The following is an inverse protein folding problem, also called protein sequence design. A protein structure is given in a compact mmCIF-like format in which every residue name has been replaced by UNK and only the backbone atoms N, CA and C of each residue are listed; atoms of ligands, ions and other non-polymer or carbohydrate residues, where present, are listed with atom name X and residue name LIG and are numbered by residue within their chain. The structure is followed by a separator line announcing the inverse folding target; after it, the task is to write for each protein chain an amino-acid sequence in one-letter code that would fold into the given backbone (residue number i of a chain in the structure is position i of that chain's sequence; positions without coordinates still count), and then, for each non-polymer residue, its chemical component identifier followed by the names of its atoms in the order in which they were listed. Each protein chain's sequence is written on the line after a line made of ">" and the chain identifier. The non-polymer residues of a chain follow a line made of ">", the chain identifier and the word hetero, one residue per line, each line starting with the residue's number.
data_IF_986728245853
#
_entry.id   IF_986728245853
#
_cell.length_a   1.000
_cell.length_b   1.000
_cell.length_c   1.000
_cell.angle_alpha   90.00
_cell.angle_beta   90.00
_cell.angle_gamma   90.00
#
_symmetry.space_group_name_H-M   'P 1'
#
loop_
_entity.id
_entity.type
_entity.pdbx_description
1 polymer ?
#
# COMPACT_ATOMS: atom_id res chain seq x y z
N UNK A 1 13.62 0.79 -34.98
CA UNK A 1 12.66 -0.35 -34.37
C UNK A 1 12.09 -0.28 -33.29
N UNK A 2 10.54 -0.18 -33.26
CA UNK A 2 9.70 -0.16 -32.19
C UNK A 2 9.77 -1.86 -31.43
N UNK A 3 10.43 -1.71 -30.21
CA UNK A 3 10.38 -2.72 -29.53
C UNK A 3 8.92 -3.02 -28.88
N UNK A 4 8.16 -4.14 -29.45
CA UNK A 4 7.05 -4.37 -28.63
C UNK A 4 6.99 -4.34 -27.11
N UNK A 5 6.13 -4.43 -26.82
CA UNK A 5 6.46 -4.14 -24.88
C UNK A 5 6.18 -5.78 -24.58
N UNK A 6 6.90 -6.09 -23.65
CA UNK A 6 7.34 -7.82 -22.80
C UNK A 6 5.73 -8.01 -22.82
N UNK A 7 5.56 -9.19 -23.09
CA UNK A 7 4.20 -9.80 -22.49
C UNK A 7 3.97 -9.86 -21.30
N UNK A 8 4.48 -9.26 -19.98
CA UNK A 8 3.94 -8.65 -19.29
C UNK A 8 3.46 -7.12 -18.29
N UNK A 9 4.46 -6.90 -19.51
CA UNK A 9 3.88 -5.26 -20.03
C UNK A 9 2.02 -5.28 -20.23
N UNK A 10 1.67 -5.58 -21.09
CA UNK A 10 0.77 -6.14 -22.08
C UNK A 10 -0.63 -6.70 -20.92
N UNK A 11 -0.07 -7.48 -20.07
CA UNK A 11 -1.00 -8.20 -19.39
C UNK A 11 -1.21 -7.39 -18.46
N UNK A 12 -0.75 -6.18 -17.85
CA UNK A 12 -0.38 -5.11 -16.42
C UNK A 12 -2.08 -4.18 -17.72
N UNK A 13 -0.90 -4.17 -18.38
CA UNK A 13 -1.99 -2.92 -19.43
C UNK A 13 -3.41 -3.42 -19.73
N UNK A 14 -3.77 -4.71 -19.89
CA UNK A 14 -4.87 -5.34 -20.26
C UNK A 14 -5.85 -5.46 -18.44
N UNK A 15 -4.74 -6.04 -17.81
CA UNK A 15 -5.89 -6.51 -16.48
C UNK A 15 -6.49 -4.85 -15.51
N UNK A 16 -5.63 -3.83 -15.93
CA UNK A 16 -5.92 -2.28 -15.28
C UNK A 16 -7.29 -2.14 -16.48
N UNK A 17 -7.23 -2.11 -17.85
CA UNK A 17 -8.12 -2.07 -18.89
C UNK A 17 -9.29 -2.26 -18.43
N UNK A 18 -9.58 -4.06 -18.20
CA UNK A 18 -10.19 -4.65 -17.36
C UNK A 18 -11.23 -4.51 -16.60
N UNK A 19 -10.32 -4.08 -15.09
CA UNK A 19 -10.84 -3.66 -13.97
C UNK A 19 -11.80 -2.08 -14.26
N UNK A 20 -11.10 -1.12 -15.20
CA UNK A 20 -11.79 0.06 -15.88
C UNK A 20 -13.32 0.00 -16.20
N UNK A 21 -13.36 -1.17 -17.06
CA UNK A 21 -14.16 -1.34 -17.87
C UNK A 21 -15.56 -1.88 -16.62
N UNK A 22 -14.72 -3.24 -16.26
CA UNK A 22 -15.88 -3.60 -15.15
C UNK A 22 -16.64 -2.10 -14.38
N UNK A 23 -15.91 -1.66 -13.22
CA UNK A 23 -16.07 -0.27 -12.76
C UNK A 23 -17.15 0.19 -13.49
N UNK A 24 -16.46 1.19 -14.58
CA UNK A 24 -17.54 1.55 -15.53
C UNK A 24 -18.91 0.79 -16.02
N UNK A 25 -18.77 -0.71 -16.21
CA UNK A 25 -20.13 -0.94 -16.55
C UNK A 25 -20.66 -0.73 -15.30
N UNK A 26 -20.36 -1.41 -14.29
CA UNK A 26 -20.87 -1.30 -12.24
C UNK A 26 -21.82 0.10 -12.78
N UNK A 27 -21.50 1.14 -13.19
CA UNK A 27 -21.66 2.49 -12.85
C UNK A 27 -22.54 3.12 -14.01
N UNK A 28 -22.37 2.28 -14.96
CA UNK A 28 -23.58 2.67 -16.17
C UNK A 28 -24.99 2.00 -15.85
N UNK A 29 -24.84 0.75 -15.27
CA UNK A 29 -25.75 -0.25 -15.07
C UNK A 29 -26.07 0.51 -13.74
N UNK A 30 -26.08 0.52 -12.81
CA UNK A 30 -26.74 1.10 -11.53
C UNK A 30 -27.28 2.38 -12.02
N UNK A 31 -26.77 3.42 -12.77
CA UNK A 31 -27.42 4.86 -13.36
C UNK A 31 -28.87 4.30 -13.71
N UNK A 32 -28.54 3.61 -14.68
CA UNK A 32 -29.82 2.83 -15.99
C UNK A 32 -30.72 2.17 -14.96
N UNK A 33 -30.07 1.71 -13.91
CA UNK A 33 -31.23 1.17 -12.52
C UNK A 33 -32.05 2.18 -11.85
N UNK A 34 -31.35 3.20 -11.48
CA UNK A 34 -31.99 4.73 -10.88
C UNK A 34 -32.99 4.86 -11.70
N UNK A 35 -32.83 5.51 -12.46
CA UNK A 35 -33.48 6.03 -13.63
C UNK A 35 -34.97 5.26 -14.31
N UNK A 36 -34.39 4.07 -13.86
CA UNK A 36 -35.62 3.39 -13.98
C UNK A 36 -36.49 3.30 -13.01
N UNK A 37 -36.15 2.99 -12.00
CA UNK A 37 -36.97 3.45 -10.91
C UNK A 37 -37.83 4.34 -10.42
N UNK A 38 -36.57 5.56 -10.81
CA UNK A 38 -37.43 6.90 -10.56
C UNK A 38 -38.60 7.34 -11.59
N UNK A 39 -38.54 6.62 -12.56
CA UNK A 39 -39.59 6.68 -13.65
C UNK A 39 -40.62 5.83 -13.28
N UNK A 40 -40.70 4.66 -12.83
CA UNK A 40 -41.58 3.68 -12.41
C UNK A 40 -41.97 4.42 -11.20
N UNK A 41 -41.51 5.08 -10.28
CA UNK A 41 -42.50 5.93 -9.31
C UNK A 41 -43.44 6.88 -9.69
N UNK A 42 -42.71 7.56 -10.95
CA UNK A 42 -43.08 8.91 -11.20
C UNK A 42 -44.77 8.72 -12.15
N UNK A 43 -44.56 7.28 -12.99
CA UNK A 43 -45.86 6.55 -13.31
C UNK A 43 -46.40 6.14 -12.39
N UNK A 44 -46.04 5.56 -11.41
CA UNK A 44 -47.01 5.39 -10.25
C UNK A 44 -48.28 6.68 -9.44
N UNK A 45 -47.28 7.80 -9.06
CA UNK A 45 -47.55 8.79 -9.14
C UNK A 45 -48.66 9.85 -9.78
N UNK A 46 -48.65 9.28 -11.37
CA UNK A 46 -49.59 9.68 -12.43
C UNK A 46 -50.62 9.20 -12.35
N UNK A 47 -50.41 7.72 -12.00
CA UNK A 47 -51.96 7.02 -12.06
C UNK A 47 -52.80 7.55 -10.69
N UNK A 48 -52.10 7.41 -9.86
CA UNK A 48 -52.75 7.39 -8.53
C UNK A 48 -53.23 9.09 -8.62
N UNK A 49 -52.95 10.65 -9.73
CA UNK A 49 -53.45 11.31 -9.40
C UNK A 49 -54.58 11.56 -10.27
N UNK A 50 -54.16 9.97 -11.75
CA UNK A 50 -55.65 10.08 -12.34
C UNK A 50 -56.52 9.43 -11.37
N UNK A 51 -56.55 8.58 -10.60
CA UNK A 51 -57.34 8.05 -9.40
C UNK A 51 -57.61 8.76 -8.66
N UNK A 52 -57.17 9.90 -7.89
CA UNK A 52 -57.95 10.79 -7.16
C UNK A 52 -58.70 11.57 -7.67
N UNK A 53 -58.20 12.22 -8.90
CA UNK A 53 -59.25 13.01 -9.89
C UNK A 53 -60.49 12.57 -10.20
N UNK A 54 -60.58 11.17 -10.96
CA UNK A 54 -61.81 10.44 -10.77
C UNK A 54 -62.86 10.37 -9.48
N UNK A 55 -61.72 9.74 -8.72
CA UNK A 55 -62.46 9.86 -7.49
C UNK A 55 -63.52 10.78 -6.47
N UNK A 56 -62.59 12.04 -6.98
CA UNK A 56 -63.39 13.70 -6.67
C UNK A 56 -64.38 14.21 -8.03
N UNK A 57 -64.29 13.24 -8.74
CA UNK A 57 -65.22 14.09 -9.83
C UNK A 57 -66.53 12.71 -9.92
N UNK A 58 -66.27 11.71 -9.02
CA UNK A 58 -67.50 10.63 -9.44
C UNK A 58 -68.77 11.14 -8.72
N UNK A 59 -69.85 10.65 -9.55
CA UNK A 59 -71.08 10.94 -8.83
C UNK A 59 -71.61 9.85 -7.82
N UNK A 60 -72.47 9.45 -7.03
CA UNK A 60 -73.11 9.17 -5.73
C UNK A 60 -73.15 7.27 -6.59
N UNK A 61 -73.56 7.35 -7.84
CA UNK A 61 -73.80 6.00 -8.13
C UNK A 61 -72.87 5.02 -8.69
N UNK A 62 -71.75 5.86 -8.86
CA UNK A 62 -70.75 5.11 -9.61
C UNK A 62 -69.60 4.26 -8.50
N UNK A 63 -69.24 2.82 -8.77
CA UNK A 63 -68.13 2.31 -8.12
C UNK A 63 -67.10 3.00 -8.23
N UNK A 64 -66.57 3.62 -6.82
CA UNK A 64 -64.89 3.86 -7.44
C UNK A 64 -64.03 3.07 -5.89
N UNK A 65 -64.47 2.04 -6.16
CA UNK A 65 -63.19 0.64 -5.13
C UNK A 65 -62.40 0.70 -6.09
N UNK A 66 -61.73 0.73 -7.30
CA UNK A 66 -60.49 0.76 -7.97
C UNK A 66 -59.91 1.93 -7.34
N UNK A 67 -60.42 3.44 -7.55
CA UNK A 67 -59.63 4.53 -7.01
C UNK A 67 -59.23 4.50 -5.90
N UNK A 68 -59.95 4.52 -5.05
CA UNK A 68 -59.75 4.19 -3.88
C UNK A 68 -58.57 3.01 -3.40
N UNK A 69 -58.54 1.97 -4.19
CA UNK A 69 -57.53 0.87 -3.92
C UNK A 69 -56.27 1.38 -4.37
N UNK A 70 -56.35 2.08 -5.58
CA UNK A 70 -55.04 2.89 -6.17
C UNK A 70 -54.38 3.92 -5.05
N UNK A 71 -55.09 4.86 -4.79
CA UNK A 71 -54.75 5.49 -3.91
C UNK A 71 -54.50 5.27 -2.67
N UNK A 72 -54.87 4.15 -2.07
CA UNK A 72 -54.83 3.17 -0.45
C UNK A 72 -53.05 2.44 -0.92
N UNK A 73 -53.08 2.17 -2.32
CA UNK A 73 -51.62 1.54 -2.87
C UNK A 73 -50.15 1.98 -2.82
N UNK A 74 -49.98 3.61 -2.24
CA UNK A 74 -49.40 4.37 -2.02
C UNK A 74 -49.01 4.71 -0.62
N UNK A 75 -47.60 3.40 0.06
CA UNK A 75 -47.23 2.72 1.20
C UNK A 75 -45.65 3.50 0.97
N UNK A 76 -45.67 3.86 0.50
CA UNK A 76 -43.70 4.37 0.25
C UNK A 76 -43.63 5.65 -0.51
N UNK A 77 -44.47 6.22 -1.34
CA UNK A 77 -43.62 7.39 -2.02
C UNK A 77 -43.98 8.38 -0.91
N UNK A 78 -43.65 9.56 -0.09
CA UNK A 78 -44.02 11.17 0.45
C UNK A 78 -44.77 11.93 -0.59
N UNK A 79 -45.59 12.30 -0.09
CA UNK A 79 -46.74 13.31 -0.96
C UNK A 79 -47.90 14.13 -0.19
N UNK A 80 -47.85 15.08 -0.58
CA UNK A 80 -48.40 16.25 -0.32
C UNK A 80 -49.42 17.14 -1.10
N UNK A 81 -50.65 17.28 -0.75
CA UNK A 81 -51.47 17.54 -1.99
C UNK A 81 -52.27 19.38 -0.86
N UNK A 82 -51.72 20.43 -1.96
CA UNK A 82 -52.21 21.93 -1.96
C UNK A 82 -53.40 22.04 -2.67
N UNK A 83 -54.09 23.26 -1.86
CA UNK A 83 -54.64 23.59 -3.07
C UNK A 83 -53.69 24.30 -3.72
N UNK A 84 -54.68 25.20 -4.77
CA UNK A 84 -54.04 26.14 -6.04
C UNK A 84 -53.16 27.50 -4.85
N UNK A 85 -53.87 27.81 -4.00
CA UNK A 85 -52.90 29.00 -3.18
C UNK A 85 -51.98 28.35 -2.94
N UNK A 86 -51.61 27.12 -2.83
CA UNK A 86 -50.39 26.59 -2.20
C UNK A 86 -50.68 26.06 -0.48
N UNK A 87 -51.58 25.86 0.02
CA UNK A 87 -51.60 25.79 1.28
C UNK A 87 -51.67 24.33 1.46
N UNK A 88 -51.49 23.90 2.55
CA UNK A 88 -51.25 21.92 2.85
C UNK A 88 -52.90 21.57 2.75
N UNK A 89 -53.49 20.94 2.02
CA UNK A 89 -54.51 20.03 2.23
C UNK A 89 -54.60 18.68 2.75
N UNK A 90 -53.74 17.97 2.09
CA UNK A 90 -53.21 16.82 2.40
C UNK A 90 -52.10 16.01 2.39
N UNK A 91 -51.91 15.01 3.04
CA UNK A 91 -50.19 14.44 3.07
C UNK A 91 -49.88 13.19 3.43
N UNK A 92 -49.48 12.40 2.93
CA UNK A 92 -49.09 10.68 3.16
C UNK A 92 -47.91 10.06 3.09
N UNK A 93 -47.22 8.93 3.68
CA UNK A 93 -46.16 8.42 3.97
C UNK A 93 -44.99 9.75 4.51
N UNK A 94 -46.01 10.61 5.28
CA UNK A 94 -44.46 10.86 6.15
C UNK A 94 -44.90 10.93 7.89
N UNK A 95 -43.62 11.72 8.55
CA UNK A 95 -43.64 10.70 9.87
C UNK A 95 -44.53 11.94 10.82
N UNK A 96 -46.04 12.42 10.29
CA UNK A 96 -46.90 13.23 10.56
C UNK A 96 -48.08 12.16 10.68
N UNK A 97 -49.00 11.81 11.62
CA UNK A 97 -50.35 11.44 11.13
C UNK A 97 -51.24 12.33 10.43
N UNK A 98 -52.21 12.10 9.46
CA UNK A 98 -53.05 12.76 8.87
C UNK A 98 -54.70 12.37 9.33
N UNK A 99 -54.52 12.74 10.22
CA UNK A 99 -56.01 12.48 10.96
C UNK A 99 -56.60 13.73 11.45
N UNK A 100 -55.75 14.99 11.17
CA UNK A 100 -56.30 16.33 11.42
C UNK A 100 -55.98 16.99 10.80
N UNK A 101 -56.55 18.37 9.94
CA UNK A 101 -56.41 19.72 9.43
C UNK A 101 -54.72 20.07 9.38
N UNK A 102 -54.37 20.94 8.38
CA UNK A 102 -53.01 20.90 8.66
C UNK A 102 -52.82 22.22 9.72
N UNK A 103 -53.75 23.46 9.74
CA UNK A 103 -54.02 24.54 11.06
C UNK A 103 -54.30 23.88 12.03
N UNK A 104 -54.71 22.49 12.43
CA UNK A 104 -54.88 22.05 13.79
C UNK A 104 -53.91 21.48 14.04
N UNK A 105 -52.83 21.28 13.06
CA UNK A 105 -51.13 20.88 14.04
C UNK A 105 -50.60 21.45 14.83
N UNK A 106 -49.57 20.60 15.61
CA UNK A 106 -48.50 21.44 16.23
C UNK A 106 -47.76 22.25 15.35
N UNK A 107 -47.35 23.03 16.27
CA UNK A 107 -46.41 24.20 15.15
C UNK A 107 -44.95 23.57 14.75
N UNK A 108 -44.77 22.59 15.44
CA UNK A 108 -43.59 22.08 14.84
C UNK A 108 -43.88 20.62 13.77
N UNK A 109 -45.26 20.16 13.67
CA UNK A 109 -45.70 19.16 12.77
C UNK A 109 -45.71 19.95 11.30
N UNK A 110 -46.16 21.52 11.40
CA UNK A 110 -46.51 22.22 10.30
C UNK A 110 -45.31 22.92 10.18
N UNK A 111 -43.92 23.20 10.72
CA UNK A 111 -42.70 23.39 10.30
C UNK A 111 -42.24 22.37 9.63
N UNK A 112 -42.29 20.88 9.89
CA UNK A 112 -41.88 20.01 9.38
C UNK A 112 -42.36 19.72 7.79
N UNK A 113 -44.23 19.59 7.82
CA UNK A 113 -44.62 19.71 6.22
C UNK A 113 -44.50 20.78 5.84
N UNK A 114 -44.14 21.94 5.92
CA UNK A 114 -43.69 22.87 5.41
C UNK A 114 -42.22 22.87 4.60
N UNK A 115 -41.24 22.54 5.53
CA UNK A 115 -39.95 22.02 5.18
C UNK A 115 -39.96 20.93 4.14
N UNK A 116 -40.73 19.80 4.22
CA UNK A 116 -40.80 18.92 3.18
C UNK A 116 -41.76 18.98 1.83
N UNK A 117 -42.82 19.85 2.12
CA UNK A 117 -43.28 20.49 0.68
C UNK A 117 -42.00 21.28 -0.20
N UNK A 118 -41.48 22.20 0.16
CA UNK A 118 -40.35 22.51 -0.25
C UNK A 118 -39.10 21.74 -0.62
N UNK A 119 -38.90 20.82 -0.15
CA UNK A 119 -37.90 19.84 -0.93
C UNK A 119 -38.96 19.11 -1.65
N UNK A 120 -39.99 18.75 -1.83
CA UNK A 120 -40.77 18.05 -3.03
C UNK A 120 -40.83 19.11 -4.13
N UNK A 121 -41.00 20.36 -3.99
CA UNK A 121 -40.89 21.35 -5.06
C UNK A 121 -39.74 21.10 -5.98
N UNK A 122 -38.18 20.79 -5.29
CA UNK A 122 -37.18 21.44 -6.05
C UNK A 122 -36.87 19.94 -6.65
N UNK A 123 -37.48 18.56 -6.28
CA UNK A 123 -37.20 17.56 -6.63
C UNK A 123 -37.91 16.82 -7.93
N UNK A 124 -39.55 17.15 -7.94
CA UNK A 124 -39.88 16.94 -9.13
C UNK A 124 -40.96 17.97 -9.19
N UNK A 125 -41.77 17.66 -10.77
CA UNK A 125 -42.82 18.53 -10.95
C UNK A 125 -43.49 18.35 -10.39
N UNK A 126 -45.21 19.04 -10.12
CA UNK A 126 -46.40 18.63 -9.02
C UNK A 126 -46.76 18.41 -9.85
N UNK A 127 -47.79 17.42 -9.45
CA UNK A 127 -48.77 16.61 -10.63
C UNK A 127 -50.11 17.46 -10.64
N UNK A 128 -50.60 17.94 -11.25
CA UNK A 128 -52.11 18.97 -11.52
C UNK A 128 -53.43 17.98 -11.76
N UNK A 129 -54.39 18.44 -10.74
CA UNK A 129 -55.57 17.31 -10.63
C UNK A 129 -56.73 18.41 -10.58
N UNK A 130 -57.60 18.11 -11.28
CA UNK A 130 -58.78 19.09 -11.66
C UNK A 130 -60.07 18.35 -11.63
N UNK A 131 -60.77 18.66 -10.68
CA UNK A 131 -62.08 17.94 -10.08
C UNK A 131 -63.41 19.02 -9.91
N UNK A 132 -64.34 18.56 -10.21
CA UNK A 132 -65.52 19.57 -9.40
C UNK A 132 -66.31 19.51 -8.49
N UNK A 133 -66.24 20.25 -7.34
CA UNK A 133 -67.26 20.44 -6.26
C UNK A 133 -68.49 21.24 -6.07
N UNK A 134 -69.70 20.75 -6.02
CA UNK A 134 -70.78 21.93 -6.03
C UNK A 134 -70.42 22.40 -7.10
N UNK A 135 -70.32 22.37 -8.40
CA UNK A 135 -70.33 23.09 -9.65
C UNK A 135 -69.28 24.12 -9.94
N UNK A 136 -67.97 24.07 -8.85
CA UNK A 136 -66.95 24.95 -8.96
C UNK A 136 -65.65 24.03 -9.28
N UNK A 137 -64.58 24.70 -10.17
CA UNK A 137 -63.36 23.50 -10.63
C UNK A 137 -62.62 24.06 -9.24
N UNK A 138 -62.14 22.60 -8.52
CA UNK A 138 -61.10 22.51 -7.52
C UNK A 138 -60.09 22.06 -8.32
N UNK A 139 -58.83 23.00 -8.14
CA UNK A 139 -57.70 22.63 -9.24
C UNK A 139 -56.25 22.45 -7.52
N UNK A 140 -56.01 21.28 -7.44
CA UNK A 140 -54.86 21.15 -6.39
C UNK A 140 -54.05 20.38 -7.11
N UNK A 141 -52.83 20.44 -6.12
CA UNK A 141 -51.39 20.24 -6.85
C UNK A 141 -50.91 19.09 -6.12
N UNK A 142 -50.13 17.86 -6.41
CA UNK A 142 -49.72 16.59 -5.48
C UNK A 142 -48.27 16.86 -5.87
N UNK A 143 -47.64 17.45 -4.58
CA UNK A 143 -46.14 17.17 -4.67
C UNK A 143 -45.92 16.35 -4.05
N UNK A 144 -44.46 15.34 -4.51
CA UNK A 144 -44.08 14.24 -4.00
C UNK A 144 -42.56 13.91 -4.42
N UNK A 145 -41.96 13.55 -3.44
CA UNK A 145 -40.30 13.26 -3.50
C UNK A 145 -40.01 11.63 -3.35
N UNK A 146 -39.13 11.61 -3.85
CA UNK A 146 -38.28 9.90 -3.98
C UNK A 146 -38.45 9.50 -3.27
N UNK A 147 -38.71 8.01 -3.46
CA UNK A 147 -38.86 7.33 -1.95
C UNK A 147 -37.95 6.77 -1.19
N UNK A 148 -37.80 6.55 0.14
CA UNK A 148 -36.44 6.50 0.98
C UNK A 148 -35.73 5.00 0.24
N UNK A 149 -36.47 4.43 -0.34
CA UNK A 149 -35.79 3.27 -1.19
C UNK A 149 -34.87 3.77 -2.11
N UNK A 150 -35.37 4.73 -2.66
CA UNK A 150 -34.89 5.50 -4.50
C UNK A 150 -33.30 6.74 -3.53
N UNK A 151 -33.35 7.09 -2.44
CA UNK A 151 -32.75 7.61 -2.08
C UNK A 151 -31.49 6.77 -1.56
N UNK A 152 -32.22 5.86 -0.82
CA UNK A 152 -31.29 4.34 -0.41
C UNK A 152 -30.10 4.06 -1.56
N UNK A 153 -31.11 4.30 -2.47
CA UNK A 153 -30.60 2.98 -3.97
C UNK A 153 -29.01 4.09 -4.24
N UNK A 154 -29.60 5.37 -4.56
CA UNK A 154 -27.95 6.26 -5.20
C UNK A 154 -27.16 5.85 -4.37
N UNK A 155 -26.93 5.47 -3.00
CA UNK A 155 -25.22 5.18 -2.47
C UNK A 155 -24.75 3.73 -2.98
N UNK A 156 -25.48 3.15 -3.49
CA UNK A 156 -25.15 1.74 -3.94
C UNK A 156 -23.84 1.48 -4.48
N UNK A 157 -23.73 2.58 -5.30
CA UNK A 157 -22.25 2.77 -6.29
C UNK A 157 -21.23 2.78 -5.74
N UNK A 158 -21.20 4.08 -4.53
CA UNK A 158 -20.17 4.26 -3.83
C UNK A 158 -19.76 3.04 -2.65
N UNK A 159 -21.15 2.15 -2.35
CA UNK A 159 -20.73 0.82 -1.02
C UNK A 159 -20.06 -0.06 -2.16
N UNK A 160 -20.04 -0.20 -3.39
CA UNK A 160 -19.52 -1.33 -3.97
C UNK A 160 -18.23 -0.73 -4.59
N UNK A 161 -18.08 0.24 -4.72
CA UNK A 161 -16.37 0.68 -5.17
C UNK A 161 -15.72 0.59 -3.82
N UNK A 162 -16.29 0.97 -2.65
CA UNK A 162 -15.69 0.97 -1.46
C UNK A 162 -15.28 -0.97 -1.30
N UNK A 163 -16.33 -1.53 -1.68
CA UNK A 163 -15.69 -2.90 -1.33
C UNK A 163 -15.05 -3.57 -2.43
N UNK A 164 -14.81 -3.02 -3.87
CA UNK A 164 -13.88 -3.25 -4.37
C UNK A 164 -12.56 -2.83 -4.58
N UNK A 165 -12.70 -1.50 -3.93
CA UNK A 165 -11.57 -1.14 -3.51
C UNK A 165 -10.82 -1.66 -2.43
N UNK A 166 -11.13 -2.10 -1.45
CA UNK A 166 -10.79 -2.82 -0.30
C UNK A 166 -10.47 -4.11 -0.65
N UNK A 167 -10.71 -4.76 -1.10
CA UNK A 167 -10.95 -6.77 -1.80
C UNK A 167 -9.89 -6.50 -2.80
N UNK A 168 -9.06 -5.57 -3.90
CA UNK A 168 -8.06 -4.98 -4.58
C UNK A 168 -6.89 -4.93 -3.78
N UNK A 169 -7.09 -3.92 -2.59
CA UNK A 169 -5.99 -3.80 -1.44
C UNK A 169 -5.97 -5.14 -0.76
N UNK A 170 -6.45 -5.91 -0.25
CA UNK A 170 -6.21 -7.04 0.45
C UNK A 170 -5.53 -8.08 -0.59
N UNK A 171 -6.04 -8.30 -2.17
CA UNK A 171 -5.51 -9.12 -2.82
C UNK A 171 -3.25 -8.71 -2.69
N UNK A 172 -3.45 -7.43 -2.90
CA UNK A 172 -2.05 -6.68 -3.19
C UNK A 172 -1.47 -6.96 -1.79
N UNK A 173 -1.80 -6.72 -0.64
CA UNK A 173 -1.09 -6.97 0.36
C UNK A 173 -0.53 -8.08 0.29
N UNK A 174 -1.58 -9.05 0.20
CA UNK A 174 -1.38 -10.95 -0.01
C UNK A 174 -0.54 -11.19 -0.92
N UNK A 175 -0.58 -10.91 -2.22
CA UNK A 175 0.54 -10.92 -3.00
C UNK A 175 1.83 -10.29 -3.08
N UNK A 176 2.03 -9.42 -1.80
CA UNK A 176 3.39 -8.61 -1.66
C UNK A 176 3.87 -9.42 -0.46
N UNK A 177 3.13 -9.60 0.89
CA UNK A 177 3.85 -10.78 1.24
C UNK A 177 3.65 -12.06 1.01
N UNK A 178 3.67 -12.60 0.04
CA UNK A 178 3.92 -14.00 -0.53
C UNK A 178 4.87 -13.95 -0.76
N UNK A 179 5.21 -12.62 -2.02
CA UNK A 179 6.47 -12.71 -2.59
C UNK A 179 7.50 -12.54 -1.56
N UNK A 180 7.69 -11.58 -0.60
CA UNK A 180 8.35 -11.27 0.36
C UNK A 180 8.22 -12.67 0.80
N UNK A 181 7.86 -13.48 1.63
CA UNK A 181 8.42 -15.01 2.20
C UNK A 181 8.43 -15.97 1.33
N UNK A 182 8.79 -15.90 -0.31
CA UNK A 182 8.98 -16.97 -1.51
C UNK A 182 10.39 -16.65 -1.08
N UNK A 183 10.64 -15.26 -1.29
CA UNK A 183 12.45 -14.54 -1.42
C UNK A 183 13.13 -14.88 0.14
N UNK A 184 12.24 -14.80 1.18
CA UNK A 184 13.43 -15.39 2.10
C UNK A 184 13.50 -16.81 2.52
N UNK A 185 12.20 -17.67 1.85
CA UNK A 185 12.49 -19.16 1.76
C UNK A 185 13.73 -19.53 0.84
N UNK A 186 13.97 -18.53 -0.01
CA UNK A 186 14.76 -19.16 -1.11
C UNK A 186 16.05 -18.83 -0.19
N UNK A 187 16.36 -17.52 -0.06
CA UNK A 187 17.76 -16.98 1.10
C UNK A 187 17.87 -18.03 1.72
N UNK A 188 17.22 -18.07 2.49
CA UNK A 188 17.04 -19.11 3.68
C UNK A 188 17.49 -20.63 3.69
N UNK A 189 16.90 -21.25 2.52
CA UNK A 189 17.78 -22.59 1.66
C UNK A 189 18.54 -22.47 1.34
N UNK A 190 19.31 -21.50 0.24
CA UNK A 190 20.17 -21.17 -0.38
C UNK A 190 21.52 -20.97 0.73
N UNK A 191 21.25 -20.47 1.90
CA UNK A 191 22.49 -19.73 3.11
C UNK A 191 22.63 -21.13 3.85
N UNK A 192 21.60 -21.85 4.15
CA UNK A 192 21.94 -23.57 4.99
C UNK A 192 22.23 -24.64 4.49
N UNK A 193 22.02 -24.41 2.92
CA UNK A 193 22.71 -25.71 1.89
C UNK A 193 24.50 -25.34 1.79
N UNK A 194 24.58 -23.98 1.39
CA UNK A 194 25.97 -23.08 0.71
C UNK A 194 26.47 -23.50 2.24
N UNK A 195 26.38 -22.78 3.53
CA UNK A 195 26.90 -23.40 4.35
C UNK A 195 26.97 -24.55 4.89
N UNK A 196 26.47 -25.91 4.80
CA UNK A 196 26.39 -26.95 4.89
C UNK A 196 27.50 -27.72 4.21
N UNK A 197 27.45 -27.45 2.12
CA UNK A 197 28.38 -27.43 1.53
C UNK A 197 29.80 -27.23 1.53
N UNK A 198 30.07 -25.94 2.26
CA UNK A 198 30.81 -25.17 2.57
C UNK A 198 31.69 -26.29 3.90
N UNK A 199 31.00 -26.46 5.05
CA UNK A 199 31.45 -26.78 5.99
C UNK A 199 32.11 -28.50 6.04
N UNK A 200 31.93 -29.22 5.53
CA UNK A 200 32.17 -30.48 5.61
C UNK A 200 33.69 -30.64 4.70
N UNK A 201 34.03 -30.03 3.78
CA UNK A 201 35.27 -30.12 2.94
C UNK A 201 35.95 -29.15 3.90
N UNK A 202 35.71 -28.06 4.74
CA UNK A 202 36.13 -27.38 5.64
C UNK A 202 36.60 -28.13 6.65
N UNK A 203 35.92 -28.95 7.34
CA UNK A 203 36.19 -29.69 8.31
C UNK A 203 37.02 -31.13 8.35
N UNK A 204 37.19 -31.16 7.12
CA UNK A 204 38.51 -32.18 6.64
C UNK A 204 39.62 -31.36 6.27
N UNK A 205 39.85 -29.74 5.99
CA UNK A 205 40.77 -29.37 5.57
C UNK A 205 41.39 -28.77 7.28
N UNK A 206 40.61 -28.82 8.28
CA UNK A 206 40.61 -28.37 9.70
C UNK A 206 41.93 -29.84 10.04
N UNK A 207 41.38 -31.03 9.98
CA UNK A 207 41.62 -32.21 10.08
C UNK A 207 43.32 -32.61 9.41
N UNK A 208 42.97 -31.94 8.58
CA UNK A 208 44.29 -32.00 7.36
C UNK A 208 45.82 -31.08 7.47
N UNK A 209 45.59 -29.93 8.56
CA UNK A 209 45.95 -28.99 9.03
C UNK A 209 46.56 -29.85 10.29
N UNK A 210 46.01 -30.27 11.08
CA UNK A 210 46.22 -30.99 12.41
C UNK A 210 47.36 -31.84 12.10
N UNK A 211 47.27 -32.95 11.40
CA UNK A 211 48.04 -34.04 10.87
C UNK A 211 49.39 -33.07 10.46
N UNK A 212 49.64 -32.54 9.38
CA UNK A 212 50.45 -31.64 9.35
C UNK A 212 51.64 -30.92 10.12
N UNK A 213 50.60 -30.64 11.30
CA UNK A 213 51.14 -30.10 12.42
C UNK A 213 51.88 -31.12 13.09
N UNK A 214 50.41 -32.33 13.73
CA UNK A 214 51.92 -33.48 14.46
C UNK A 214 53.15 -34.01 13.53
N UNK A 215 53.19 -33.70 11.80
CA UNK A 215 54.45 -34.63 11.07
C UNK A 215 55.39 -33.37 11.23
N UNK A 216 55.38 -32.49 12.08
CA UNK A 216 56.64 -31.34 11.80
C UNK A 216 56.61 -31.00 10.45
N UNK A 217 55.47 -30.55 9.95
CA UNK A 217 55.52 -29.97 8.36
C UNK A 217 56.19 -28.27 8.66
N UNK A 218 56.94 -27.75 7.44
CA UNK A 218 57.20 -26.33 7.88
C UNK A 218 55.89 -25.44 8.31
N UNK A 219 55.98 -25.49 9.41
CA UNK A 219 55.11 -23.86 10.35
C UNK A 219 54.71 -22.77 9.81
N UNK A 220 55.30 -22.42 9.25
CA UNK A 220 55.10 -20.80 8.00
C UNK A 220 54.26 -21.60 7.33
N UNK A 221 53.88 -22.79 6.62
CA UNK A 221 52.89 -22.70 5.51
C UNK A 221 51.57 -23.85 5.88
N UNK A 222 51.86 -24.05 7.15
CA UNK A 222 50.55 -24.93 8.51
C UNK A 222 50.12 -23.71 8.57
N UNK A 223 50.38 -22.57 9.30
CA UNK A 223 50.19 -21.20 10.06
C UNK A 223 48.88 -20.46 8.68
N UNK A 224 49.84 -20.27 7.48
CA UNK A 224 48.92 -19.64 6.40
C UNK A 224 48.08 -20.79 6.05
N UNK A 225 47.92 -22.36 6.08
CA UNK A 225 47.05 -23.10 5.45
C UNK A 225 45.78 -22.88 6.32
N UNK A 226 46.25 -22.81 7.66
CA UNK A 226 45.18 -22.61 8.84
C UNK A 226 44.70 -21.18 8.81
N UNK A 227 45.03 -20.23 8.88
CA UNK A 227 44.79 -19.05 8.36
C UNK A 227 43.47 -18.78 6.95
N UNK A 228 43.63 -19.51 5.87
CA UNK A 228 42.73 -19.54 5.06
C UNK A 228 41.75 -20.41 4.91
N UNK A 229 41.75 -21.46 5.85
CA UNK A 229 40.73 -22.52 6.58
C UNK A 229 39.82 -21.99 7.34
N UNK A 230 40.70 -21.21 8.41
CA UNK A 230 39.25 -20.17 9.39
C UNK A 230 38.97 -18.83 8.80
N UNK A 231 39.57 -18.29 7.62
CA UNK A 231 38.94 -17.54 6.71
C UNK A 231 37.23 -18.03 6.11
N UNK A 232 37.42 -19.64 5.22
CA UNK A 232 36.42 -20.02 4.90
C UNK A 232 35.34 -20.37 6.02
N UNK A 233 35.88 -20.94 7.33
CA UNK A 233 34.91 -20.72 8.52
C UNK A 233 33.89 -20.11 8.64
N UNK A 234 34.71 -18.60 8.98
CA UNK A 234 34.33 -17.33 9.01
C UNK A 234 33.17 -17.72 7.58
N UNK A 235 33.68 -17.40 6.86
CA UNK A 235 32.08 -17.56 5.56
C UNK A 235 30.97 -18.08 5.64
N UNK A 236 31.50 -19.50 5.68
CA UNK A 236 30.61 -20.57 5.92
C UNK A 236 29.46 -20.16 7.76
N UNK A 237 30.05 -19.55 8.86
CA UNK A 237 29.26 -19.24 9.67
C UNK A 237 28.01 -18.22 9.14
N UNK A 238 28.76 -17.12 8.49
CA UNK A 238 28.05 -15.85 7.95
C UNK A 238 27.24 -15.90 7.12
N UNK A 239 27.25 -17.25 6.44
CA UNK A 239 26.39 -18.02 5.42
C UNK A 239 24.87 -18.76 6.45
N UNK A 240 25.51 -19.75 7.32
CA UNK A 240 24.38 -19.83 8.51
C UNK A 240 23.45 -18.77 8.57
N UNK A 241 24.05 -18.05 9.46
CA UNK A 241 23.48 -16.78 10.34
C UNK A 241 22.16 -16.21 9.07
N UNK A 242 22.61 -16.21 8.27
CA UNK A 242 21.76 -15.59 7.07
C UNK A 242 20.46 -16.14 7.05
N UNK A 243 20.15 -17.77 6.74
CA UNK A 243 19.41 -18.66 7.09
C UNK A 243 18.49 -18.80 8.55
N UNK A 244 18.83 -17.72 9.49
CA UNK A 244 17.86 -17.66 10.91
C UNK A 244 17.67 -16.29 11.06
N UNK A 245 16.83 -15.92 11.81
CA UNK A 245 16.99 -14.74 12.40
C UNK A 245 18.06 -14.12 13.39
N UNK A 246 18.73 -13.40 13.03
CA UNK A 246 20.24 -12.91 14.39
C UNK A 246 19.50 -12.75 15.22
N UNK A 247 20.42 -12.76 16.46
CA UNK A 247 20.01 -12.13 17.98
C UNK A 247 20.98 -10.97 17.64
N UNK A 248 20.03 -9.92 18.10
CA UNK A 248 20.67 -8.49 17.60
C UNK A 248 21.44 -8.32 19.23
N UNK A 249 22.05 -7.39 19.38
CA UNK A 249 22.67 -6.79 21.01
C UNK A 249 23.44 -5.34 20.30
N UNK A 250 23.27 -4.38 21.83
CA UNK A 250 23.10 -3.34 21.90
C UNK A 250 25.21 -3.52 21.50
N UNK A 251 25.49 -2.74 20.70
CA UNK A 251 26.48 -2.01 20.51
C UNK A 251 26.77 -0.91 19.83
N UNK A 252 28.28 -0.47 20.36
CA UNK A 252 28.46 0.99 19.32
C UNK A 252 28.96 0.99 18.43
N UNK A 253 27.93 0.99 17.60
CA UNK A 253 28.14 1.26 16.25
C UNK A 253 29.56 2.37 15.62
N UNK A 254 29.91 2.99 15.97
CA UNK A 254 31.69 4.04 15.64
C UNK A 254 32.29 2.88 16.04
N UNK A 255 32.53 2.19 17.11
CA UNK A 255 33.70 0.75 17.47
C UNK A 255 33.17 -0.03 16.49
N UNK A 256 31.89 -0.74 16.19
CA UNK A 256 31.85 -1.67 15.23
C UNK A 256 31.97 -1.62 13.57
N UNK A 257 32.29 -0.09 13.62
CA UNK A 257 32.51 0.24 11.94
C UNK A 257 34.26 0.69 11.77
N UNK A 258 34.42 1.12 12.92
CA UNK A 258 36.33 1.05 13.03
C UNK A 258 36.82 -0.24 13.10
N UNK A 259 37.02 -1.11 13.65
CA UNK A 259 37.38 -2.63 13.73
C UNK A 259 37.09 -3.01 12.47
N UNK A 260 35.92 -3.08 11.66
CA UNK A 260 35.84 -3.38 10.21
C UNK A 260 36.64 -2.54 9.46
N UNK A 261 36.86 -1.45 9.23
CA UNK A 261 37.17 -0.48 8.56
C UNK A 261 39.14 -0.82 8.59
N UNK A 262 39.47 -0.77 10.09
CA UNK A 262 40.79 -1.02 10.38
C UNK A 262 41.31 -2.47 9.65
N UNK A 263 40.50 -3.67 10.07
CA UNK A 263 40.74 -4.77 9.22
C UNK A 263 40.88 -5.23 7.81
N UNK A 264 40.32 -4.24 6.81
CA UNK A 264 40.34 -4.14 5.85
C UNK A 264 41.16 -3.26 5.28
N UNK A 265 41.75 -2.03 5.82
CA UNK A 265 42.63 -1.12 5.48
C UNK A 265 44.01 -2.30 5.96
N UNK A 266 43.92 -2.74 6.69
CA UNK A 266 45.71 -3.37 6.52
C UNK A 266 45.52 -4.45 5.56
N UNK A 267 44.62 -4.55 4.88
CA UNK A 267 44.96 -5.99 3.90
C UNK A 267 44.91 -4.74 2.36
N UNK A 268 44.53 -3.98 2.39
CA UNK A 268 44.57 -3.48 0.82
C UNK A 268 45.59 -2.58 0.38
N UNK A 269 45.43 -2.18 -1.34
CA UNK A 269 46.56 -1.68 -1.30
C UNK A 269 46.96 -0.28 -1.05
N UNK A 270 48.14 -0.37 -1.03
CA UNK A 270 48.64 0.87 -0.65
C UNK A 270 48.45 1.99 -1.73
N UNK A 271 47.48 1.95 -2.61
CA UNK A 271 47.44 3.35 -3.65
C UNK A 271 46.01 3.46 -2.95
N UNK A 272 45.40 3.49 -2.16
CA UNK A 272 44.47 3.53 -1.82
C UNK A 272 44.43 4.69 -0.86
N UNK A 273 43.77 5.81 -0.47
CA UNK A 273 44.01 6.58 1.05
C UNK A 273 42.51 6.58 1.42
N UNK A 274 42.49 5.42 2.81
CA UNK A 274 41.21 5.82 3.52
C UNK A 274 41.00 6.61 5.17
N UNK A 275 40.22 7.06 4.78
CA UNK A 275 39.79 8.10 5.99
C UNK A 275 38.53 7.54 6.92
N UNK A 276 38.64 8.04 8.19
CA UNK A 276 37.26 7.44 9.11
C UNK A 276 37.21 8.59 9.49
N UNK A 277 36.23 9.29 9.73
CA UNK A 277 35.75 9.91 10.19
C UNK A 277 34.48 10.13 10.94
N UNK A 278 34.59 10.58 12.51
CA UNK A 278 33.33 10.73 13.58
C UNK A 278 33.51 12.12 13.68
N UNK A 279 32.26 12.38 14.23
CA UNK A 279 31.53 13.57 14.17
C UNK A 279 31.14 13.79 16.13
N UNK A 280 30.62 12.64 15.93
CA UNK A 280 30.44 12.49 17.60
C UNK A 280 31.36 12.47 18.47
N UNK A 281 31.46 13.13 19.73
CA UNK A 281 32.46 12.43 20.69
C UNK A 281 31.79 11.54 21.67
N UNK A 282 31.02 11.13 21.55
CA UNK A 282 29.97 10.10 22.65
C UNK A 282 30.07 9.13 21.80
N UNK A 283 29.59 7.43 22.30
CA UNK A 283 29.64 5.99 21.33
C UNK A 283 28.09 6.38 21.23
N UNK A 284 27.58 5.55 19.84
CA UNK A 284 26.17 5.89 19.18
C UNK A 284 25.90 4.25 19.53
N UNK A 285 24.87 3.84 20.67
CA UNK A 285 24.80 2.34 20.25
C UNK A 285 23.37 2.16 19.89
N UNK A 286 23.68 0.81 19.18
CA UNK A 286 22.26 0.32 18.27
C UNK A 286 22.72 -1.00 18.29
N UNK A 287 21.21 -1.44 18.04
CA UNK A 287 20.59 -2.88 18.34
C UNK A 287 21.62 -3.84 16.64
N UNK A 288 22.73 -4.35 16.96
CA UNK A 288 22.86 -5.32 15.78
C UNK A 288 23.35 -6.66 16.26
N UNK A 289 23.52 -7.31 15.12
CA UNK A 289 25.20 -8.37 15.01
C UNK A 289 25.79 -7.80 14.71
N UNK A 290 27.59 -8.21 15.55
CA UNK A 290 29.02 -7.83 15.03
C UNK A 290 29.18 -8.10 13.84
N UNK A 291 29.48 -9.44 13.82
CA UNK A 291 29.78 -10.61 12.52
C UNK A 291 28.90 -9.54 11.11
N UNK A 292 27.81 -9.94 11.04
CA UNK A 292 26.74 -9.53 10.02
C UNK A 292 26.65 -8.02 9.85
N UNK A 293 27.23 -7.02 10.80
CA UNK A 293 27.39 -5.78 10.51
C UNK A 293 28.79 -5.72 9.88
N UNK A 294 29.85 -6.07 10.46
CA UNK A 294 30.87 -6.38 10.06
C UNK A 294 30.94 -6.75 8.49
N UNK A 295 30.51 -8.04 8.22
CA UNK A 295 29.82 -7.88 6.59
C UNK A 295 29.99 -6.77 5.74
N UNK A 296 29.02 -6.46 6.39
CA UNK A 296 28.22 -5.01 5.25
C UNK A 296 29.60 -3.88 5.25
N UNK A 297 30.19 -4.01 6.32
CA UNK A 297 31.00 -2.65 6.21
C UNK A 297 32.04 -3.91 4.89
N UNK A 298 32.62 -4.66 5.10
CA UNK A 298 33.14 -5.02 4.15
C UNK A 298 33.15 -5.42 2.61
N UNK A 299 31.63 -5.29 2.38
CA UNK A 299 30.79 -5.70 1.34
C UNK A 299 30.77 -4.02 0.58
N UNK A 300 30.37 -3.48 0.98
CA UNK A 300 30.84 -1.74 0.67
C UNK A 300 32.28 -2.06 0.52
N UNK A 301 33.13 -1.52 1.58
CA UNK A 301 34.13 -1.31 1.13
C UNK A 301 34.77 -1.54 -0.16
N UNK A 302 34.76 -3.35 0.24
CA UNK A 302 35.29 -4.05 -1.13
C UNK A 302 34.39 -3.48 -2.37
N UNK A 303 33.34 -3.31 -2.54
CA UNK A 303 33.08 -2.57 -3.45
C UNK A 303 33.46 -1.27 -4.06
N UNK A 304 33.83 -0.61 -3.31
CA UNK A 304 34.38 0.79 -3.24
C UNK A 304 35.74 0.14 -3.92
N UNK A 305 36.98 -0.59 -3.37
CA UNK A 305 37.94 -0.74 -3.66
C UNK A 305 37.73 -1.14 -5.49
N UNK A 306 36.74 -2.17 -5.81
CA UNK A 306 36.93 -2.65 -7.03
C UNK A 306 36.36 -1.70 -8.31
N UNK A 307 35.21 -0.50 -7.71
CA UNK A 307 34.86 0.65 -8.42
C UNK A 307 35.95 1.74 -9.02
N UNK A 308 37.12 1.68 -8.18
CA UNK A 308 38.55 2.64 -8.03
C UNK A 308 39.09 1.72 -8.48
N UNK A 309 39.29 0.38 -9.18
CA UNK A 309 40.45 -0.09 -9.94
C UNK A 309 41.47 -0.28 -8.98
N UNK A 310 41.54 -0.16 -7.35
CA UNK A 310 42.62 -0.20 -6.66
C UNK A 310 43.29 1.04 -6.08
N UNK A 311 42.94 2.02 -6.38
CA UNK A 311 43.37 3.24 -6.46
C UNK A 311 42.54 4.48 -6.25
N UNK A 312 42.50 5.10 -5.37
CA UNK A 312 41.61 6.33 -4.95
C UNK A 312 41.36 6.94 -3.90
N UNK A 313 40.21 7.45 -3.28
CA UNK A 313 40.08 7.76 -1.63
C UNK A 313 38.83 7.18 -1.51
N UNK A 314 38.84 6.36 -0.18
CA UNK A 314 37.28 5.80 0.28
C UNK A 314 37.44 6.73 1.76
N UNK A 315 36.17 7.39 1.88
CA UNK A 315 35.93 7.56 2.97
C UNK A 315 34.74 6.88 4.24
N UNK A 316 35.01 6.94 5.28
CA UNK A 316 33.55 6.46 6.13
C UNK A 316 33.82 7.55 6.86
N UNK A 317 32.41 7.77 7.39
CA UNK A 317 31.73 8.98 8.23
C UNK A 317 31.01 8.29 9.14
N UNK A 318 31.18 8.26 10.48
CA UNK A 318 29.81 8.02 11.49
C UNK A 318 29.45 8.90 12.42
N UNK A 319 27.93 9.35 12.40
CA UNK A 319 27.61 10.19 12.95
C UNK A 319 25.79 10.10 13.73
N UNK A 320 25.43 10.70 14.15
CA UNK A 320 23.71 10.79 14.83
C UNK A 320 23.31 11.92 14.35
N UNK A 321 22.08 11.46 13.56
CA UNK A 321 21.58 12.62 13.55
C UNK A 321 19.67 12.54 13.80
N UNK A 322 19.82 13.22 14.83
CA UNK A 322 18.33 12.71 15.67
C UNK A 322 18.58 11.47 16.42
N UNK A 323 17.38 10.69 16.36
CA UNK A 323 17.38 9.28 17.17
C UNK A 323 17.71 8.19 15.65
N UNK A 324 19.06 8.87 15.01
CA UNK A 324 19.37 7.46 13.83
C UNK A 324 20.66 7.79 13.60
N UNK A 325 21.38 6.79 13.67
CA UNK A 325 22.58 6.24 13.51
C UNK A 325 23.15 6.37 12.06
N UNK A 326 24.16 7.17 11.44
CA UNK A 326 24.25 7.55 9.80
C UNK A 326 25.66 6.99 9.60
N UNK A 327 25.58 5.94 9.09
CA UNK A 327 27.14 5.54 8.43
C UNK A 327 27.34 5.89 7.03
N UNK A 328 28.05 6.77 6.16
CA UNK A 328 27.94 7.08 4.64
C UNK A 328 29.50 6.03 4.88
N UNK A 329 29.65 5.04 3.29
CA UNK A 329 30.79 4.86 2.61
C UNK A 329 31.06 5.95 1.04
N UNK A 330 32.14 6.93 0.93
CA UNK A 330 31.99 7.24 0.39
C UNK A 330 33.37 7.24 -1.08
N UNK A 331 33.15 6.81 -2.24
CA UNK A 331 34.39 6.13 -2.92
C UNK A 331 34.40 7.51 -4.24
N UNK A 332 36.13 7.41 -4.78
CA UNK A 332 36.54 8.05 -5.72
C UNK A 332 36.10 7.18 -7.15
N UNK A 333 35.30 6.10 -7.17
CA UNK A 333 35.31 5.64 -7.82
C UNK A 333 34.05 5.49 -9.66
N UNK A 334 34.25 4.45 -10.38
CA UNK A 334 33.24 5.13 -11.74
C UNK A 334 32.12 5.00 -11.41
N UNK A 335 31.49 5.73 -10.09
CA UNK A 335 29.96 5.45 -10.25
C UNK A 335 28.83 5.06 -10.64
N UNK A 336 27.64 4.61 -10.40
CA UNK A 336 26.78 3.87 -10.45
C UNK A 336 25.59 4.84 -11.27
N UNK A 337 25.34 4.78 -12.65
CA UNK A 337 24.15 5.14 -13.76
C UNK A 337 22.61 4.88 -12.41
N UNK A 338 22.14 6.38 -12.42
CA UNK A 338 20.69 6.66 -11.71
C UNK A 338 19.93 5.36 -12.15
N UNK A 339 20.10 4.69 -13.59
CA UNK A 339 18.58 3.69 -13.15
C UNK A 339 18.86 2.06 -12.90
N UNK A 340 20.10 2.61 -12.37
CA UNK A 340 21.14 1.10 -11.27
C UNK A 340 20.68 1.42 -10.19
N UNK A 341 20.79 2.64 -9.54
CA UNK A 341 21.12 2.87 -8.22
C UNK A 341 20.12 1.77 -7.16
N UNK A 342 18.89 1.71 -7.69
CA UNK A 342 18.32 0.56 -6.98
C UNK A 342 18.24 -0.94 -7.41
N UNK A 343 18.88 -0.94 -8.34
CA UNK A 343 18.77 -2.60 -9.10
C UNK A 343 20.29 -3.39 -8.63
N UNK A 344 20.97 -2.58 -8.18
CA UNK A 344 22.11 -2.84 -7.63
C UNK A 344 21.70 -3.75 -6.49
N UNK A 345 20.59 -3.15 -5.26
CA UNK A 345 21.09 -4.13 -4.51
C UNK A 345 19.50 -5.42 -4.74
N UNK A 346 19.27 -5.87 -6.01
CA UNK A 346 18.16 -6.99 -6.29
C UNK A 346 19.41 -8.47 -6.28
N UNK A 347 19.18 -9.10 -5.50
CA UNK A 347 19.54 -10.73 -5.65
C UNK A 347 20.61 -10.96 -7.05
N UNK A 348 21.88 -11.38 -7.76
CA UNK A 348 22.61 -11.84 -8.95
C UNK A 348 22.52 -10.86 -9.71
N UNK A 349 22.43 -9.26 -9.53
CA UNK A 349 22.44 -8.54 -10.17
C UNK A 349 24.44 -8.07 -9.83
N UNK A 350 24.69 -8.17 -11.04
CA UNK A 350 26.58 -7.71 -10.94
C UNK A 350 27.03 -7.54 -12.35
N UNK A 351 28.27 -6.38 -12.31
CA UNK A 351 28.98 -6.01 -13.05
C UNK A 351 30.29 -6.90 -13.62
N UNK A 352 30.08 -7.30 -12.54
CA UNK A 352 31.62 -7.87 -12.48
C UNK A 352 31.90 -9.55 -13.17
N UNK A 353 32.82 -9.97 -14.15
CA UNK A 353 32.83 -11.10 -15.08
C UNK A 353 32.93 -12.30 -13.47
N UNK A 354 33.93 -11.94 -12.55
CA UNK A 354 33.53 -13.22 -11.17
C UNK A 354 32.53 -12.68 -10.18
N UNK A 355 31.92 -13.61 -9.64
CA UNK A 355 30.71 -12.64 -8.45
C UNK A 355 29.55 -12.91 -8.66
N UNK A 356 28.66 -13.58 -7.23
CA UNK A 356 27.58 -14.37 -7.42
C UNK A 356 26.44 -12.77 -7.54
N UNK A 357 26.94 -11.44 -7.96
CA UNK A 357 25.74 -10.60 -7.26
C UNK A 357 25.42 -10.46 -6.43
N UNK A 358 25.94 -11.11 -5.10
CA UNK A 358 24.79 -11.47 -3.53
C UNK A 358 25.16 -10.46 -2.77
N UNK A 359 26.14 -9.67 -2.75
CA UNK A 359 26.96 -9.05 -1.87
C UNK A 359 26.08 -7.89 -1.31
N UNK A 360 25.46 -6.72 -2.56
CA UNK A 360 24.18 -5.59 -1.94
C UNK A 360 23.53 -6.15 -1.52
N UNK A 361 22.72 -7.22 -2.07
CA UNK A 361 21.26 -7.65 -1.98
C UNK A 361 21.35 -7.81 -0.37
N UNK A 362 22.73 -8.82 -0.10
CA UNK A 362 22.91 -9.44 1.30
C UNK A 362 23.10 -8.36 2.24
N UNK A 363 23.68 -6.91 1.87
CA UNK A 363 24.02 -5.99 2.91
C UNK A 363 22.71 -4.94 3.04
N UNK A 364 21.66 -5.00 2.21
CA UNK A 364 20.58 -4.58 2.27
C UNK A 364 19.61 -5.52 3.16
N UNK A 365 19.74 -6.76 2.96
CA UNK A 365 19.05 -7.96 3.74
C UNK A 365 19.49 -7.66 5.19
N UNK A 366 20.95 -7.30 5.68
CA UNK A 366 21.11 -7.24 7.12
C UNK A 366 20.34 -5.77 7.81
N UNK A 367 20.60 -4.75 6.81
CA UNK A 367 20.58 -3.53 7.36
C UNK A 367 18.84 -3.65 7.38
N UNK A 368 18.12 -3.89 6.45
CA UNK A 368 16.74 -3.88 6.53
C UNK A 368 15.79 -4.48 7.05
N UNK A 369 15.94 -5.97 6.31
CA UNK A 369 15.71 -7.13 7.15
C UNK A 369 15.68 -6.96 8.63
N UNK A 370 16.85 -7.85 9.02
CA UNK A 370 17.46 -7.82 10.40
C UNK A 370 17.38 -6.54 11.29
N UNK A 371 18.04 -5.33 11.14
CA UNK A 371 18.27 -4.09 11.75
C UNK A 371 17.30 -2.74 11.56
N UNK A 372 15.96 -3.33 10.83
CA UNK A 372 14.97 -1.95 10.38
C UNK A 372 15.49 -1.35 10.47
N UNK A 373 16.73 -0.96 9.37
CA UNK A 373 17.43 0.29 9.36
C UNK A 373 17.21 0.15 7.56
N UNK A 374 18.10 1.50 7.22
CA UNK A 374 17.76 1.69 5.67
C UNK A 374 19.38 1.46 5.23
N UNK A 375 19.15 1.20 3.45
CA UNK A 375 20.56 1.51 2.90
C UNK A 375 20.24 1.74 1.64
N UNK A 376 20.83 2.70 1.37
CA UNK A 376 20.60 3.83 -0.50
C UNK A 376 22.17 4.34 -0.50
N UNK A 377 21.95 4.10 -1.95
CA UNK A 377 23.04 5.18 -2.65
C UNK A 377 22.38 6.93 -2.80
N UNK A 378 22.75 7.76 -1.65
CA UNK A 378 23.01 8.50 -1.21
C UNK A 378 23.13 9.93 -2.32
N UNK A 379 24.74 9.59 -2.89
CA UNK A 379 25.05 10.20 -4.43
C UNK A 379 25.67 9.18 -4.92
N UNK A 380 25.68 9.11 -6.24
CA UNK A 380 26.73 8.57 -7.25
C UNK A 380 26.83 9.10 -8.56
N UNK A 381 27.71 9.64 -9.43
CA UNK A 381 28.15 10.47 -10.44
C UNK A 381 28.89 9.70 -11.18
N UNK A 382 28.98 9.27 -12.41
CA UNK A 382 29.66 8.62 -13.43
C UNK A 382 31.24 9.08 -13.29
N UNK A 383 32.18 8.35 -13.08
CA UNK A 383 33.55 9.55 -13.27
C UNK A 383 33.88 10.32 -11.79
N UNK A 384 32.72 10.36 -10.59
CA UNK A 384 32.61 11.36 -10.07
C UNK A 384 32.48 10.87 -8.40
N UNK A 385 32.62 9.02 -8.32
CA UNK A 385 31.94 8.11 -7.21
C UNK A 385 31.18 8.01 -7.07
N UNK A 386 31.06 6.97 -5.86
CA UNK A 386 29.35 6.76 -5.12
C UNK A 386 29.75 6.93 -3.00
N UNK A 387 28.84 7.42 -2.91
CA UNK A 387 28.31 7.21 -1.44
C UNK A 387 27.09 6.89 -1.52
N UNK A 388 27.29 5.45 -0.09
CA UNK A 388 26.29 4.61 0.58
C UNK A 388 25.95 5.44 1.64
N UNK A 389 24.86 4.76 2.17
CA UNK A 389 24.31 5.89 3.28
C UNK A 389 23.29 4.64 3.89
N UNK A 390 24.00 4.22 4.93
CA UNK A 390 22.80 3.30 5.88
C UNK A 390 22.59 4.14 6.94
N UNK A 391 21.40 3.71 7.33
CA UNK A 391 20.47 4.40 8.68
C UNK A 391 19.68 3.47 10.02
N UNK A 392 20.12 3.25 10.67
CA UNK A 392 19.90 2.70 12.04
C UNK A 392 19.35 3.10 13.32
N UNK A 393 17.96 2.96 13.72
CA UNK A 393 17.12 3.08 14.89
C UNK A 393 18.37 3.24 16.26
N UNK A 394 19.13 4.34 17.17
CA UNK A 394 19.66 4.35 18.02
C UNK A 394 19.07 3.77 18.71
N UNK A 395 19.23 2.92 19.61
CA UNK A 395 19.31 2.16 21.20
C UNK A 395 18.53 3.12 21.95
N UNK A 396 17.43 2.92 22.65
CA UNK A 396 17.33 3.39 23.57
C UNK A 396 18.12 3.32 24.50
N UNK A 397 18.35 3.82 26.28
CA UNK A 397 19.23 3.84 26.90
C UNK A 397 18.50 3.31 28.20
#
# INVERSE_FOLDING_TARGET
>A
MNRLPSSKILMKWALILASFLIVASILWNTNQFFRKFKNEERLKMEVLATAYENFNNADLDIDVSLEEKIIQSNKSIPMIITFENGDINRWANLDVENNMRFTALPVDDRLYLSRQLQIMKEENEPLVVTFKLDNVDITEKIYYRDSDLLNKLQYYPLGLLLILFLFGTIIYLAFKSNKIADQNRLWAGMAKETAHQIGTPLSSLLGWVALLRMEDANEETVSEIEKDVSRLNTIADRFSKIGSVPKLTRHDIVEETRVAFDYIRSRSFKQIEFEFNTLNDKPIYVDLNPQLYSWVIENLVKNAIDAMSGKGSLEISVFQENNTAVITVTDSGKGIPKRLQKKIFEPGYTTKQRGWGLGLSLTKRIIEDYNKGKIFVKRSEIGGGTTFMIQLKVSDS
#
